data_IF_864612742477
#
_entry.id   IF_864612742477
#
_cell.length_a   1.000
_cell.length_b   1.000
_cell.length_c   1.000
_cell.angle_alpha   90.00
_cell.angle_beta   90.00
_cell.angle_gamma   90.00
#
_symmetry.space_group_name_H-M   'P 1'
#
loop_
_entity.id
_entity.type
_entity.pdbx_description
1 polymer ?
#
# COMPACT_ATOMS: atom_id res chain seq x y z
N UNK A 1 11.90 -55.61 71.42
CA UNK A 1 12.44 -54.87 70.52
C UNK A 1 12.20 -53.62 70.45
N UNK A 2 13.19 -53.00 70.41
CA UNK A 2 12.99 -51.36 70.37
C UNK A 2 13.59 -50.68 69.36
N UNK A 3 12.57 -50.23 68.42
CA UNK A 3 12.69 -49.40 67.15
C UNK A 3 12.79 -47.90 67.35
N UNK A 4 13.99 -47.52 67.40
CA UNK A 4 14.45 -45.60 66.95
C UNK A 4 13.83 -45.53 65.85
N UNK A 5 12.81 -44.07 65.95
CA UNK A 5 12.93 -43.54 64.92
C UNK A 5 14.02 -42.33 65.41
N UNK A 6 14.53 -42.45 63.82
CA UNK A 6 15.29 -40.88 63.23
C UNK A 6 14.43 -39.58 62.77
N UNK A 7 14.29 -38.58 63.09
CA UNK A 7 13.83 -37.53 62.17
C UNK A 7 14.90 -37.04 61.01
N UNK A 8 14.47 -36.91 59.82
CA UNK A 8 15.41 -36.98 58.58
C UNK A 8 15.04 -35.20 58.34
N UNK A 9 16.22 -34.74 58.12
CA UNK A 9 16.80 -33.18 58.26
C UNK A 9 16.07 -32.66 56.80
N UNK A 10 15.61 -31.20 56.99
CA UNK A 10 15.52 -30.48 55.58
C UNK A 10 16.61 -30.45 54.79
N UNK A 11 16.36 -30.25 53.34
CA UNK A 11 17.12 -29.72 52.69
C UNK A 11 16.38 -28.79 51.34
N UNK A 12 15.71 -27.76 51.80
CA UNK A 12 15.45 -26.82 50.60
C UNK A 12 16.24 -26.84 49.54
N UNK A 13 16.22 -27.86 48.15
CA UNK A 13 16.76 -27.87 46.85
C UNK A 13 15.91 -26.42 46.07
N UNK A 14 16.86 -25.05 46.35
CA UNK A 14 15.88 -24.06 45.57
C UNK A 14 16.40 -24.30 44.40
N UNK A 15 15.07 -24.18 43.11
CA UNK A 15 15.77 -24.78 41.92
C UNK A 15 15.99 -23.83 41.47
N UNK A 16 16.88 -23.88 40.50
CA UNK A 16 17.84 -22.72 40.00
C UNK A 16 16.71 -22.18 38.79
N UNK A 17 16.82 -20.82 38.63
CA UNK A 17 16.15 -20.15 37.83
C UNK A 17 16.28 -20.71 35.97
N UNK A 18 14.75 -20.77 35.79
CA UNK A 18 14.97 -20.84 33.79
C UNK A 18 16.14 -20.10 33.23
N UNK A 19 16.93 -20.23 33.22
CA UNK A 19 17.91 -19.80 31.86
C UNK A 19 16.86 -19.54 30.42
N UNK A 20 16.43 -19.10 29.98
CA UNK A 20 15.78 -18.90 28.70
C UNK A 20 17.08 -19.04 27.82
N UNK A 21 16.96 -20.16 27.22
CA UNK A 21 17.94 -20.75 26.35
C UNK A 21 17.86 -19.47 25.22
N UNK A 22 18.81 -19.06 24.90
CA UNK A 22 18.45 -18.35 23.61
C UNK A 22 18.32 -19.04 22.11
N UNK A 23 17.47 -18.51 21.40
CA UNK A 23 16.89 -19.39 20.11
C UNK A 23 18.17 -19.84 19.57
N UNK A 24 18.03 -20.82 18.86
CA UNK A 24 18.42 -21.61 17.51
C UNK A 24 18.71 -20.68 16.25
N UNK A 25 19.59 -20.88 16.30
CA UNK A 25 20.27 -19.63 14.91
C UNK A 25 18.84 -20.18 13.60
N UNK A 26 18.62 -21.35 13.41
CA UNK A 26 17.33 -21.81 12.75
C UNK A 26 15.81 -21.07 12.88
N UNK A 27 15.86 -21.33 14.31
CA UNK A 27 14.68 -20.56 14.63
C UNK A 27 14.87 -18.76 14.89
N UNK A 28 15.72 -18.48 14.72
CA UNK A 28 15.99 -16.66 14.56
C UNK A 28 15.63 -16.89 13.23
N UNK A 29 16.27 -17.29 12.21
CA UNK A 29 15.89 -17.31 10.87
C UNK A 29 13.73 -17.26 10.95
N UNK A 30 13.78 -18.15 10.75
CA UNK A 30 12.16 -18.33 10.96
C UNK A 30 11.53 -17.52 11.31
N UNK A 31 11.81 -16.91 12.66
CA UNK A 31 10.74 -15.85 12.92
C UNK A 31 11.25 -14.58 12.25
N UNK A 32 12.53 -14.31 11.42
CA UNK A 32 12.54 -13.31 10.71
C UNK A 32 11.93 -13.01 9.60
N UNK A 33 12.07 -14.64 8.65
CA UNK A 33 11.07 -14.45 7.87
C UNK A 33 9.40 -14.37 8.19
N UNK A 34 8.85 -15.04 9.03
CA UNK A 34 7.54 -14.75 9.71
C UNK A 34 7.36 -13.05 9.38
N UNK A 35 8.51 -12.17 9.69
CA UNK A 35 8.08 -11.17 10.29
C UNK A 35 8.59 -10.16 8.72
N UNK A 36 9.07 -10.47 7.53
CA UNK A 36 9.26 -9.41 6.58
C UNK A 36 7.92 -10.39 5.26
N UNK A 37 7.20 -11.79 6.01
CA UNK A 37 6.28 -11.62 5.11
C UNK A 37 5.14 -11.04 6.23
N UNK A 38 4.81 -10.54 7.27
CA UNK A 38 4.11 -9.70 7.82
C UNK A 38 3.49 -8.31 6.84
N UNK A 39 5.29 -8.33 6.91
CA UNK A 39 5.82 -6.95 6.60
C UNK A 39 5.27 -6.60 4.72
N UNK A 40 5.53 -7.71 4.34
CA UNK A 40 5.23 -7.71 2.46
C UNK A 40 3.84 -7.81 2.83
N UNK A 41 2.79 -7.97 3.39
CA UNK A 41 1.68 -8.42 3.74
C UNK A 41 1.16 -6.51 3.78
N UNK A 42 1.47 -5.91 4.29
CA UNK A 42 1.08 -4.33 4.38
C UNK A 42 1.19 -3.53 3.47
N UNK A 43 2.71 -3.59 2.14
CA UNK A 43 3.18 -2.75 0.59
C UNK A 43 1.33 -3.10 -0.28
N UNK A 44 1.13 -2.22 -0.41
CA UNK A 44 -0.10 -2.53 -1.69
C UNK A 44 0.47 -3.38 -2.54
N UNK A 45 0.07 -4.55 -3.51
CA UNK A 45 0.70 -4.80 -5.04
C UNK A 45 0.58 -3.83 -6.15
N UNK A 46 1.31 -3.69 -6.72
CA UNK A 46 1.29 -2.76 -8.04
C UNK A 46 1.83 -3.50 -9.01
N UNK A 47 0.07 -3.08 -10.23
CA UNK A 47 0.50 -3.44 -11.64
C UNK A 47 1.11 -2.89 -12.45
N UNK A 48 1.80 -3.17 -13.32
CA UNK A 48 2.34 -2.69 -14.25
C UNK A 48 1.02 -1.37 -15.52
N UNK A 49 1.89 -0.37 -16.12
CA UNK A 49 1.35 0.64 -16.46
C UNK A 49 0.53 0.01 -17.70
N UNK A 50 1.16 -1.05 -18.76
CA UNK A 50 0.10 -1.71 -19.44
C UNK A 50 -0.82 -2.31 -19.26
N UNK A 51 -0.96 -2.89 -17.75
CA UNK A 51 -2.31 -4.06 -17.02
C UNK A 51 -2.33 -3.03 -15.59
N UNK A 52 -2.38 -1.89 -15.84
CA UNK A 52 -2.88 -1.27 -14.27
C UNK A 52 -4.08 -1.66 -14.27
N UNK A 53 -3.93 -2.43 -12.76
CA UNK A 53 -5.43 -2.56 -12.06
C UNK A 53 -5.45 -1.74 -10.55
N UNK A 54 -6.49 -0.72 -10.42
CA UNK A 54 -6.63 0.06 -9.13
C UNK A 54 -6.90 -0.72 -7.89
N UNK A 55 -5.82 -0.80 -6.80
CA UNK A 55 -5.70 -1.57 -5.77
C UNK A 55 -6.27 -0.70 -4.26
N UNK A 56 -6.88 -1.31 -3.55
CA UNK A 56 -6.81 -0.89 -2.32
C UNK A 56 -5.79 -0.26 -1.63
N UNK A 57 -5.73 0.95 -1.48
CA UNK A 57 -3.59 0.98 -0.65
C UNK A 57 -3.85 0.48 0.45
N UNK A 58 -5.26 0.46 1.05
CA UNK A 58 -4.92 -0.53 1.94
C UNK A 58 -5.21 -1.92 2.70
N UNK A 59 -4.70 -2.57 1.15
CA UNK A 59 -5.65 -3.80 1.27
C UNK A 59 -4.63 -4.59 2.23
N UNK A 60 -3.53 -4.03 2.54
CA UNK A 60 -2.57 -5.18 3.89
C UNK A 60 -3.32 -4.49 5.20
N UNK A 61 -4.33 -4.21 5.19
CA UNK A 61 -4.26 -2.98 6.72
C UNK A 61 -6.02 -3.39 6.84
N UNK A 62 -6.62 -4.35 5.99
CA UNK A 62 -8.13 -4.08 6.30
C UNK A 62 -8.78 -4.56 7.35
N UNK A 63 -8.00 -5.47 7.76
CA UNK A 63 -8.30 -6.06 9.18
C UNK A 63 -8.41 -4.94 10.57
N UNK A 64 -8.18 -3.64 10.34
CA UNK A 64 -7.70 -2.72 10.87
C UNK A 64 -8.57 -1.38 11.06
N UNK A 65 -8.97 -0.89 12.07
CA UNK A 65 -9.73 0.55 12.34
C UNK A 65 -8.60 1.60 11.08
N UNK A 66 -9.73 2.41 10.77
CA UNK A 66 -8.43 3.47 9.72
C UNK A 66 -7.59 3.86 10.31
N UNK A 67 -8.16 4.64 11.98
CA UNK A 67 -7.21 5.02 12.71
C UNK A 67 -5.92 4.28 13.18
N UNK A 68 -6.19 3.06 13.35
CA UNK A 68 -5.30 1.77 13.57
C UNK A 68 -3.72 2.37 12.31
N UNK A 69 -4.77 1.60 11.07
CA UNK A 69 -4.01 1.77 10.60
C UNK A 69 -3.19 2.97 9.85
N UNK A 70 -3.83 4.09 9.95
CA UNK A 70 -3.24 5.48 10.04
C UNK A 70 -2.14 5.50 10.98
N UNK A 71 -2.22 4.97 12.27
CA UNK A 71 -1.06 5.56 13.51
C UNK A 71 -0.16 4.10 12.84
N UNK A 72 -0.44 3.27 12.29
CA UNK A 72 0.42 1.77 11.95
C UNK A 72 1.25 2.47 10.54
N UNK A 73 0.92 3.16 9.92
CA UNK A 73 1.62 3.63 8.91
C UNK A 73 2.64 4.80 9.11
N UNK A 74 2.05 5.94 10.35
CA UNK A 74 2.69 7.19 10.44
C UNK A 74 4.08 6.59 11.33
N UNK A 75 3.83 5.66 12.07
CA UNK A 75 5.23 5.05 12.78
C UNK A 75 6.48 5.26 12.04
N UNK A 76 6.27 4.56 10.46
CA UNK A 76 7.34 4.02 9.98
C UNK A 76 7.90 4.85 8.71
N UNK A 77 6.30 5.91 8.17
CA UNK A 77 6.63 6.46 7.01
C UNK A 77 5.76 8.27 7.44
N UNK A 78 6.04 9.51 6.94
CA UNK A 78 6.01 11.05 7.02
C UNK A 78 4.79 10.92 5.80
N UNK A 79 3.50 10.12 6.65
CA UNK A 79 2.33 10.46 5.42
C UNK A 79 1.02 10.88 6.48
N UNK A 80 0.19 11.42 5.85
CA UNK A 80 -1.07 11.72 6.39
C UNK A 80 -2.36 10.89 5.65
N UNK A 81 -3.12 10.60 6.40
CA UNK A 81 -4.67 9.95 5.60
C UNK A 81 -5.94 10.48 6.36
N UNK A 82 -6.03 11.53 6.73
CA UNK A 82 -6.72 12.77 7.53
C UNK A 82 -6.31 14.05 6.42
N UNK A 83 -7.47 14.58 6.17
CA UNK A 83 -7.27 16.29 5.79
C UNK A 83 -7.01 17.03 6.76
N UNK A 84 -6.51 17.87 6.41
CA UNK A 84 -5.85 19.36 7.63
C UNK A 84 -6.98 19.67 8.34
N UNK A 85 -6.73 20.03 9.40
CA UNK A 85 -7.88 20.79 10.17
C UNK A 85 -8.40 21.54 9.49
N UNK A 86 -7.70 22.75 8.92
CA UNK A 86 -8.24 24.12 8.53
C UNK A 86 -9.02 23.49 7.58
N UNK A 87 -8.85 22.74 6.65
CA UNK A 87 -9.59 22.44 5.62
C UNK A 87 -11.40 21.99 5.51
N UNK A 88 -11.13 20.71 7.03
CA UNK A 88 -11.92 20.35 7.44
C UNK A 88 -12.98 21.36 7.48
N UNK A 89 -12.66 22.36 8.59
CA UNK A 89 -13.49 23.80 9.24
C UNK A 89 -13.90 24.37 8.23
N UNK A 90 -13.00 24.43 7.16
CA UNK A 90 -13.67 25.14 5.50
C UNK A 90 -15.06 24.17 5.06
N UNK A 91 -14.66 23.18 4.65
CA UNK A 91 -15.56 22.45 3.77
C UNK A 91 -16.81 22.23 4.82
N UNK A 92 -17.11 22.30 6.13
CA UNK A 92 -18.28 22.30 6.84
C UNK A 92 -18.84 23.58 7.06
N UNK A 93 -18.34 24.32 6.96
CA UNK A 93 -18.64 26.07 6.63
C UNK A 93 -19.75 26.18 5.19
N UNK A 94 -18.57 25.47 3.56
CA UNK A 94 -18.95 25.78 2.77
C UNK A 94 -20.21 24.79 2.82
N UNK A 95 -20.41 23.88 2.99
CA UNK A 95 -21.47 22.98 2.76
C UNK A 95 -23.07 23.28 3.98
N UNK A 96 -22.54 23.98 5.19
CA UNK A 96 -23.32 24.61 6.06
C UNK A 96 -23.64 22.91 6.97
N UNK A 97 -22.94 22.44 7.58
CA UNK A 97 -23.00 21.51 7.76
C UNK A 97 -23.69 21.80 9.64
N UNK A 98 -24.73 21.39 9.73
CA UNK A 98 -25.58 21.41 11.14
C UNK A 98 -24.71 21.20 12.51
N UNK A 99 -25.01 21.73 13.26
CA UNK A 99 -24.54 21.14 14.66
C UNK A 99 -25.40 19.30 15.26
N UNK A 100 -26.31 19.78 14.84
CA UNK A 100 -27.02 18.53 15.11
C UNK A 100 -25.58 17.12 14.07
N UNK A 101 -25.54 17.63 13.68
CA UNK A 101 -24.56 16.24 11.97
C UNK A 101 -23.27 16.03 12.69
N UNK A 102 -22.74 17.72 13.23
CA UNK A 102 -21.40 17.04 14.18
C UNK A 102 -21.52 16.44 15.72
N UNK A 103 -22.59 16.80 16.34
CA UNK A 103 -22.69 16.20 17.44
C UNK A 103 -23.28 14.55 17.14
N UNK A 104 -23.60 14.31 16.43
CA UNK A 104 -23.89 12.59 15.81
C UNK A 104 -22.75 11.97 15.13
N UNK A 105 -21.80 12.23 14.12
CA UNK A 105 -20.40 12.56 13.88
C UNK A 105 -19.74 12.29 15.05
N UNK A 106 -19.54 12.38 16.79
CA UNK A 106 -19.07 12.62 17.36
C UNK A 106 -19.44 11.69 18.35
N UNK A 107 -21.33 11.35 18.45
CA UNK A 107 -21.56 10.01 19.48
C UNK A 107 -20.70 8.77 18.74
N UNK A 108 -21.01 8.60 17.33
CA UNK A 108 -20.44 7.73 16.45
C UNK A 108 -19.14 7.20 16.50
N UNK A 109 -18.12 8.34 16.73
CA UNK A 109 -17.16 7.78 16.50
C UNK A 109 -16.51 7.32 18.22
N UNK A 110 -17.39 7.93 19.29
CA UNK A 110 -17.06 7.50 20.34
C UNK A 110 -17.65 6.01 20.93
N UNK A 111 -18.40 5.50 20.02
CA UNK A 111 -18.67 4.43 19.81
C UNK A 111 -17.45 3.54 19.05
N UNK A 112 -16.97 3.48 18.20
CA UNK A 112 -16.14 3.57 17.57
C UNK A 112 -14.80 3.28 17.72
N UNK A 113 -13.99 3.80 18.77
CA UNK A 113 -13.21 4.53 19.27
C UNK A 113 -12.81 4.19 20.37
N UNK A 114 -12.33 3.51 20.83
CA UNK A 114 -12.02 3.07 22.32
C UNK A 114 -11.50 4.44 23.20
N UNK A 115 -12.02 5.16 24.40
CA UNK A 115 -10.99 5.76 24.74
C UNK A 115 -11.47 7.38 24.05
N UNK A 116 -12.20 7.81 23.12
CA UNK A 116 -12.00 8.90 22.71
C UNK A 116 -13.24 9.91 23.85
N UNK A 117 -13.86 9.66 24.33
CA UNK A 117 -14.54 10.56 25.28
C UNK A 117 -13.61 10.97 26.29
N UNK A 118 -12.71 10.43 26.61
CA UNK A 118 -11.53 10.30 28.01
C UNK A 118 -10.33 11.62 27.11
N UNK A 119 -10.78 11.52 25.59
CA UNK A 119 -9.57 11.99 24.95
C UNK A 119 -9.77 13.31 24.36
N UNK A 120 -11.51 13.61 23.81
CA UNK A 120 -11.80 14.82 23.78
C UNK A 120 -13.50 15.02 23.64
N UNK A 121 -13.37 15.91 24.43
CA UNK A 121 -14.54 15.87 25.16
C UNK A 121 -15.67 16.64 24.21
N UNK A 122 -17.16 16.54 24.14
CA UNK A 122 -18.13 16.91 22.99
C UNK A 122 -17.77 18.22 23.24
N UNK A 123 -18.01 19.03 24.49
CA UNK A 123 -17.56 20.68 24.25
C UNK A 123 -16.53 21.12 23.68
N UNK A 124 -15.07 20.37 23.86
CA UNK A 124 -13.92 20.69 23.40
C UNK A 124 -14.14 20.45 21.89
N UNK A 125 -14.87 19.67 21.03
CA UNK A 125 -14.71 18.77 19.80
C UNK A 125 -15.70 19.96 19.24
N UNK A 126 -16.87 20.84 20.12
CA UNK A 126 -17.87 22.07 18.97
C UNK A 126 -16.98 22.81 18.79
N UNK A 127 -15.98 23.29 20.01
CA UNK A 127 -15.02 24.39 20.40
C UNK A 127 -13.99 24.20 18.86
N UNK A 128 -12.73 23.29 19.15
CA UNK A 128 -12.35 22.64 17.75
C UNK A 128 -13.11 22.79 16.35
N UNK A 129 -14.11 22.19 16.31
CA UNK A 129 -15.05 22.56 14.86
C UNK A 129 -15.26 23.84 14.60
N UNK A 130 -15.15 24.76 15.45
CA UNK A 130 -15.99 25.67 15.03
C UNK A 130 -15.08 27.23 15.15
N UNK A 131 -14.16 27.18 15.77
CA UNK A 131 -12.81 28.34 16.17
C UNK A 131 -12.18 27.72 15.05
N UNK A 132 -11.71 29.14 13.72
CA UNK A 132 -10.60 28.76 13.48
C UNK A 132 -9.29 29.93 13.90
N UNK A 133 -8.65 28.93 14.92
CA UNK A 133 -8.36 29.63 15.69
C UNK A 133 -6.85 29.63 14.77
N UNK A 134 -6.20 30.15 14.20
CA UNK A 134 -5.03 29.70 13.68
C UNK A 134 -3.82 29.87 14.28
N UNK A 135 -4.09 29.46 15.53
CA UNK A 135 -3.28 28.92 16.53
C UNK A 135 -2.68 27.65 17.53
N UNK A 136 -4.01 26.66 16.64
CA UNK A 136 -3.93 25.67 16.89
C UNK A 136 -2.30 25.01 16.02
N UNK A 137 -1.43 24.78 16.56
CA UNK A 137 -0.20 24.17 16.10
C UNK A 137 -0.16 22.61 15.97
N UNK A 138 -1.44 22.19 15.31
CA UNK A 138 -1.95 20.65 14.90
C UNK A 138 -1.67 20.67 13.65
N UNK A 139 -1.08 21.83 12.94
CA UNK A 139 -0.28 21.25 11.80
C UNK A 139 -0.21 19.68 11.77
N UNK A 140 -0.21 18.70 10.72
CA UNK A 140 0.70 17.67 10.94
C UNK A 140 2.31 17.68 11.04
N UNK A 141 2.76 17.93 11.87
CA UNK A 141 3.92 18.61 12.64
C UNK A 141 3.90 17.09 12.51
N UNK A 142 5.29 16.47 12.57
CA UNK A 142 6.19 15.01 11.98
C UNK A 142 5.99 13.76 13.41
N UNK A 143 5.14 14.06 14.61
CA UNK A 143 4.90 13.97 16.10
C UNK A 143 4.96 12.55 16.45
N UNK A 144 3.68 11.67 15.17
CA UNK A 144 3.71 10.57 15.35
C UNK A 144 5.04 9.10 14.70
N UNK A 145 5.70 9.97 13.60
CA UNK A 145 6.91 8.88 12.85
C UNK A 145 7.72 8.95 14.28
N UNK A 146 8.07 7.04 14.57
CA UNK A 146 8.87 6.62 15.20
C UNK A 146 9.84 6.30 14.90
N UNK A 147 10.30 5.70 13.26
CA UNK A 147 10.99 5.17 12.87
C UNK A 147 11.44 5.58 11.58
N UNK A 148 12.74 5.40 11.30
CA UNK A 148 13.76 6.00 10.43
C UNK A 148 14.59 5.15 10.13
N UNK A 149 14.94 5.18 8.42
CA UNK A 149 15.64 4.55 7.84
C UNK A 149 17.45 5.23 8.20
N UNK A 150 17.99 4.53 8.35
CA UNK A 150 19.77 5.25 8.45
C UNK A 150 20.02 6.42 7.70
N UNK A 151 19.83 6.04 6.49
CA UNK A 151 19.83 7.38 5.74
C UNK A 151 18.84 8.65 5.65
N UNK A 152 17.86 8.26 6.36
CA UNK A 152 16.90 9.37 6.64
C UNK A 152 17.50 10.09 7.95
N UNK A 153 17.76 9.48 9.12
CA UNK A 153 18.61 9.62 9.85
C UNK A 153 19.79 10.62 10.17
N UNK A 154 20.58 10.38 9.21
CA UNK A 154 21.78 11.12 8.55
C UNK A 154 21.07 12.14 7.83
N UNK A 155 19.89 12.46 6.78
CA UNK A 155 20.15 13.79 6.08
C UNK A 155 20.01 14.80 6.55
N UNK A 156 18.79 14.29 8.02
CA UNK A 156 18.16 15.32 8.95
C UNK A 156 19.44 15.87 10.11
N UNK A 157 21.04 14.94 10.04
CA UNK A 157 21.60 15.19 11.28
C UNK A 157 22.65 15.92 10.54
N UNK A 158 23.22 15.28 8.91
CA UNK A 158 24.60 15.58 8.62
C UNK A 158 24.09 16.34 7.34
N UNK A 159 22.88 16.69 7.10
CA UNK A 159 22.79 17.53 5.71
C UNK A 159 22.81 16.86 4.71
N UNK A 160 23.23 15.60 4.27
CA UNK A 160 23.37 14.81 3.57
C UNK A 160 22.09 14.40 2.28
N UNK A 161 22.23 13.86 1.52
CA UNK A 161 21.23 13.02 0.56
C UNK A 161 21.21 12.06 -0.13
N UNK A 162 21.35 11.28 1.35
CA UNK A 162 21.87 9.51 1.51
C UNK A 162 20.63 8.53 1.15
N UNK A 163 19.07 9.25 1.39
CA UNK A 163 18.02 8.57 1.47
C UNK A 163 17.51 8.97 -0.02
N UNK A 164 17.56 9.96 -1.08
CA UNK A 164 17.04 10.38 -2.39
C UNK A 164 18.65 9.10 -3.09
N UNK A 165 20.02 9.30 -2.86
CA UNK A 165 20.99 8.53 -3.62
C UNK A 165 20.58 6.77 -3.59
N UNK A 166 20.34 6.45 -2.23
CA UNK A 166 19.74 5.10 -1.85
C UNK A 166 18.80 4.38 -2.45
N UNK A 167 17.44 5.30 -2.71
CA UNK A 167 16.30 5.13 -3.39
C UNK A 167 17.24 5.01 -5.07
N UNK A 168 17.58 6.32 -5.51
CA UNK A 168 18.00 5.87 -6.77
C UNK A 168 18.90 4.88 -7.29
N UNK A 169 20.38 4.03 -6.15
CA UNK A 169 20.49 2.88 -6.23
C UNK A 169 19.90 1.91 -6.81
N UNK A 170 19.03 1.34 -5.79
CA UNK A 170 17.95 0.19 -5.51
C UNK A 170 17.30 0.44 -6.59
N UNK A 171 16.45 2.00 -7.47
CA UNK A 171 15.80 1.81 -8.18
C UNK A 171 16.50 1.23 -9.79
N UNK A 172 17.74 1.38 -10.17
CA UNK A 172 18.52 1.20 -10.60
C UNK A 172 18.78 -0.08 -10.95
N UNK A 173 18.90 -1.02 -9.96
CA UNK A 173 19.47 -2.59 -10.19
C UNK A 173 17.70 -2.80 -9.92
N UNK A 174 17.12 -2.80 -9.68
CA UNK A 174 15.34 -3.33 -9.76
C UNK A 174 15.30 -2.99 -11.32
N UNK A 175 15.18 -2.00 -11.60
CA UNK A 175 15.12 -1.39 -12.94
C UNK A 175 15.99 -2.60 -13.94
N UNK A 176 17.01 -2.20 -13.84
CA UNK A 176 17.94 -3.16 -14.81
C UNK A 176 17.34 -4.84 -14.54
N UNK A 177 16.98 -5.36 -13.43
CA UNK A 177 16.63 -6.32 -13.13
C UNK A 177 15.86 -7.38 -14.24
N UNK A 178 14.33 -6.40 -13.83
CA UNK A 178 13.26 -6.24 -14.15
C UNK A 178 12.99 -6.00 -15.39
N UNK A 179 13.61 -5.26 -15.91
CA UNK A 179 13.76 -4.45 -17.63
C UNK A 179 13.35 -6.10 -18.32
N UNK A 180 11.71 -5.89 -19.28
CA UNK A 180 11.65 -6.96 -19.84
C UNK A 180 12.06 -6.54 -21.36
N UNK A 181 13.18 -5.92 -21.87
CA UNK A 181 14.06 -5.72 -23.28
C UNK A 181 13.54 -3.95 -23.23
N UNK A 182 12.93 -3.40 -22.67
CA UNK A 182 13.18 -2.04 -22.55
C UNK A 182 14.47 -1.02 -23.17
N UNK A 183 15.37 -1.31 -22.16
CA UNK A 183 17.27 -1.36 -22.61
C UNK A 183 17.64 -1.91 -23.54
N UNK A 184 18.60 -0.78 -24.15
CA UNK A 184 19.16 -1.47 -25.46
C UNK A 184 20.21 -2.43 -25.02
N UNK A 185 20.82 -2.41 -23.89
CA UNK A 185 21.87 -3.36 -23.39
C UNK A 185 21.32 -3.86 -22.01
N UNK A 186 21.29 -4.92 -21.58
CA UNK A 186 20.73 -5.88 -20.76
C UNK A 186 21.48 -5.75 -19.41
N UNK A 187 21.10 -5.61 -18.41
CA UNK A 187 21.45 -5.42 -16.98
C UNK A 187 23.01 -6.64 -16.72
N UNK A 188 24.18 -6.48 -16.52
CA UNK A 188 24.66 -7.75 -15.71
C UNK A 188 24.33 -8.85 -14.90
N UNK A 189 23.91 -10.20 -15.21
CA UNK A 189 23.16 -11.38 -14.46
C UNK A 189 22.04 -11.04 -14.45
N UNK A 190 20.92 -10.58 -15.42
CA UNK A 190 19.56 -10.70 -15.24
C UNK A 190 18.67 -11.71 -14.92
N UNK A 191 19.48 -12.48 -15.44
CA UNK A 191 18.97 -14.12 -15.11
C UNK A 191 19.42 -14.59 -13.75
N UNK A 192 20.02 -14.00 -12.91
CA UNK A 192 19.83 -14.64 -11.75
C UNK A 192 19.45 -14.22 -10.58
N UNK A 193 18.99 -14.48 -9.44
CA UNK A 193 18.27 -13.67 -8.49
C UNK A 193 18.72 -12.60 -7.79
N UNK A 194 17.72 -11.88 -7.75
CA UNK A 194 17.90 -9.97 -7.45
C UNK A 194 18.63 -10.05 -6.81
N UNK A 195 19.24 -10.87 -5.45
CA UNK A 195 20.53 -10.52 -4.73
C UNK A 195 21.29 -10.89 -5.26
N UNK A 196 21.77 -11.82 -5.92
CA UNK A 196 23.06 -12.24 -6.48
C UNK A 196 23.07 -11.29 -7.49
N UNK A 197 23.01 -11.14 -8.34
CA UNK A 197 22.48 -9.57 -9.33
C UNK A 197 23.09 -8.48 -9.20
N UNK A 198 22.59 -7.98 -8.17
CA UNK A 198 23.13 -6.77 -6.97
C UNK A 198 24.48 -7.00 -6.61
N UNK A 199 24.72 -7.91 -5.98
CA UNK A 199 25.67 -8.10 -4.89
C UNK A 199 26.71 -8.24 -6.05
N UNK A 200 26.78 -9.08 -7.18
CA UNK A 200 27.95 -9.07 -8.26
C UNK A 200 28.05 -7.55 -8.97
N UNK A 201 27.46 -6.55 -9.30
CA UNK A 201 27.51 -5.36 -9.46
C UNK A 201 28.10 -4.65 -8.35
N UNK A 202 26.98 -4.46 -6.95
CA UNK A 202 27.65 -3.43 -6.16
C UNK A 202 29.16 -4.13 -5.61
N UNK A 203 29.74 -5.26 -5.31
CA UNK A 203 30.72 -5.46 -5.50
C UNK A 203 32.29 -4.89 -6.22
N UNK A 204 31.94 -4.33 -7.60
CA UNK A 204 32.60 -3.44 -8.06
C UNK A 204 32.56 -1.69 -7.98
N UNK A 205 31.35 -1.31 -8.14
CA UNK A 205 30.35 -0.38 -8.89
C UNK A 205 31.21 0.72 -7.19
N UNK A 206 31.97 1.79 -7.65
CA UNK A 206 32.51 2.59 -6.48
C UNK A 206 31.49 3.65 -6.59
N UNK A 207 29.95 3.98 -7.08
CA UNK A 207 29.36 5.11 -7.44
C UNK A 207 29.24 5.10 -5.56
N UNK A 208 28.85 4.89 -4.70
CA UNK A 208 28.25 4.98 -3.43
C UNK A 208 29.79 5.45 -2.27
N UNK A 209 30.97 4.30 -3.10
CA UNK A 209 32.22 5.03 -2.29
C UNK A 209 32.32 6.21 -2.70
N UNK A 210 32.10 6.61 -3.64
CA UNK A 210 32.65 8.51 -4.12
C UNK A 210 31.40 9.08 -4.11
N UNK A 211 30.27 8.94 -3.20
CA UNK A 211 29.25 9.67 -3.24
C UNK A 211 29.17 10.34 -1.42
N UNK A 212 30.10 9.87 -0.78
CA UNK A 212 29.90 9.97 0.82
C UNK A 212 29.73 8.70 1.64
N UNK A 213 29.80 6.85 0.81
CA UNK A 213 29.69 5.95 1.47
C UNK A 213 31.05 5.16 1.19
N UNK A 214 32.39 5.39 2.12
CA UNK A 214 32.94 5.25 1.23
C UNK A 214 33.38 3.40 2.26
N UNK A 215 33.94 2.73 1.70
CA UNK A 215 33.63 1.15 2.09
C UNK A 215 32.71 0.42 1.39
N UNK A 216 31.81 0.89 0.77
CA UNK A 216 30.61 0.12 -0.07
C UNK A 216 31.11 -1.19 -0.54
N UNK A 217 31.77 -0.99 -1.46
CA UNK A 217 32.01 -1.74 -2.33
C UNK A 217 32.52 -2.96 -1.36
N UNK A 218 33.33 -2.89 -0.44
CA UNK A 218 34.04 -3.83 0.70
C UNK A 218 33.57 -4.71 1.73
N UNK A 219 32.39 -3.56 1.70
CA UNK A 219 30.96 -4.33 2.49
C UNK A 219 30.11 -5.39 1.91
N UNK A 220 29.52 -5.06 0.80
CA UNK A 220 29.27 -5.74 0.22
C UNK A 220 29.78 -7.09 -0.41
N UNK A 221 31.00 -7.23 -1.05
CA UNK A 221 31.88 -8.29 -0.34
C UNK A 221 31.80 -9.47 0.47
N UNK A 222 31.61 -8.61 1.81
CA UNK A 222 31.41 -9.43 2.96
C UNK A 222 30.62 -9.70 3.51
N UNK A 223 29.52 -9.69 2.93
CA UNK A 223 27.91 -10.01 3.08
C UNK A 223 27.73 -11.86 2.12
N UNK A 224 27.05 -12.42 3.26
CA UNK A 224 26.51 -13.49 3.16
C UNK A 224 26.06 -13.62 1.45
N UNK A 225 25.77 -14.78 1.01
CA UNK A 225 25.52 -15.01 -0.46
C UNK A 225 23.62 -15.37 -0.41
N UNK A 226 23.10 -15.59 0.82
CA UNK A 226 22.23 -16.00 0.90
C UNK A 226 21.12 -14.73 1.43
N UNK A 227 20.31 -14.37 0.99
CA UNK A 227 19.76 -12.51 1.53
C UNK A 227 18.90 -12.82 2.90
N UNK A 228 18.74 -13.73 3.24
CA UNK A 228 18.19 -13.74 4.49
C UNK A 228 18.86 -14.19 5.25
N UNK A 229 20.20 -14.90 5.13
CA UNK A 229 21.16 -14.71 6.02
C UNK A 229 22.11 -13.23 6.48
N UNK A 230 21.95 -12.34 5.13
CA UNK A 230 22.54 -11.13 5.07
C UNK A 230 22.15 -10.63 5.91
N UNK A 231 20.61 -9.89 5.96
CA UNK A 231 19.59 -9.10 6.61
C UNK A 231 19.28 -9.97 7.73
N UNK A 232 19.65 -10.68 8.24
CA UNK A 232 20.20 -11.32 9.91
C UNK A 232 20.69 -11.08 10.29
N UNK A 233 22.43 -11.17 9.86
CA UNK A 233 23.22 -10.58 10.12
C UNK A 233 23.22 -9.09 10.30
N UNK A 234 22.80 -7.74 8.96
CA UNK A 234 22.90 -6.49 8.85
C UNK A 234 21.79 -6.31 10.05
N UNK A 235 20.95 -6.54 10.78
CA UNK A 235 19.87 -6.25 11.56
C UNK A 235 20.87 -6.43 12.94
N UNK A 236 21.58 -7.18 13.44
CA UNK A 236 22.65 -7.78 14.37
C UNK A 236 23.31 -6.28 14.68
N UNK A 237 24.02 -5.99 13.47
CA UNK A 237 25.34 -5.80 13.38
C UNK A 237 24.43 -3.86 13.64
N UNK A 238 23.26 -3.51 12.74
CA UNK A 238 22.88 -2.65 13.37
C UNK A 238 22.27 -2.32 14.67
N UNK A 239 22.03 -3.05 15.44
CA UNK A 239 21.46 -3.62 16.65
C UNK A 239 20.25 -2.97 16.84
N UNK A 240 19.58 -3.85 15.84
CA UNK A 240 17.83 -3.61 16.27
C UNK A 240 17.37 -4.70 16.07
N UNK A 241 17.01 -4.33 17.48
CA UNK A 241 15.92 -4.77 18.87
C UNK A 241 14.65 -6.17 17.53
N UNK A 242 14.78 -7.19 18.26
CA UNK A 242 13.53 -8.23 17.70
C UNK A 242 12.11 -7.42 17.71
N UNK A 243 11.84 -6.52 18.82
CA UNK A 243 10.67 -6.13 18.56
C UNK A 243 10.60 -4.89 17.55
N UNK A 244 11.64 -4.36 17.10
CA UNK A 244 11.57 -2.95 16.30
C UNK A 244 11.92 -3.53 15.02
N UNK A 245 12.10 -4.50 14.62
CA UNK A 245 12.36 -4.91 13.46
C UNK A 245 11.33 -5.08 12.12
N UNK A 246 10.28 -5.42 12.55
CA UNK A 246 8.76 -5.20 11.44
C UNK A 246 8.56 -4.11 10.87
N UNK A 247 8.60 -2.98 12.10
CA UNK A 247 8.65 -1.38 11.69
C UNK A 247 9.63 -0.82 10.65
N UNK A 248 10.85 -1.36 11.42
CA UNK A 248 11.83 -0.96 10.84
C UNK A 248 12.12 -1.10 9.12
N UNK A 249 12.08 -2.78 9.12
CA UNK A 249 11.20 -3.07 7.75
C UNK A 249 10.75 -2.60 6.77
N UNK A 250 9.68 -2.39 7.12
CA UNK A 250 8.39 -1.14 7.02
C UNK A 250 8.90 -0.23 6.56
N UNK A 251 10.05 0.33 6.89
CA UNK A 251 10.29 1.84 6.56
C UNK A 251 10.87 1.64 5.65
N UNK A 252 12.37 0.39 5.94
CA UNK A 252 12.77 0.06 4.38
C UNK A 252 12.17 0.11 3.31
N UNK A 253 11.05 -0.78 2.94
CA UNK A 253 10.46 -1.21 2.01
C UNK A 253 9.26 -0.01 1.69
N UNK A 254 8.96 0.82 2.71
CA UNK A 254 8.35 1.92 1.75
C UNK A 254 9.03 3.32 1.52
N UNK A 255 10.47 3.05 1.98
CA UNK A 255 11.49 4.08 1.23
C UNK A 255 11.72 4.12 -0.40
N UNK A 256 11.41 2.59 -0.71
CA UNK A 256 11.17 2.25 -2.25
C UNK A 256 10.00 1.81 -2.68
N UNK A 257 8.75 2.39 -1.99
CA UNK A 257 7.25 1.91 -2.25
C UNK A 257 7.03 1.14 -3.65
N UNK A 258 7.29 2.12 -4.98
CA UNK A 258 7.08 1.79 -5.98
C UNK A 258 7.40 -0.05 -6.45
N UNK A 259 8.70 -0.10 -5.79
CA UNK A 259 9.14 -1.92 -6.26
C UNK A 259 8.94 -2.50 -5.32
N UNK A 260 8.96 -1.77 -3.96
CA UNK A 260 8.13 -3.14 -2.85
C UNK A 260 7.18 -3.54 -3.52
N UNK A 261 6.08 -2.74 -4.01
CA UNK A 261 4.71 -3.38 -4.65
C UNK A 261 4.89 -3.58 -5.52
N UNK A 262 5.51 -3.39 -6.80
CA UNK A 262 6.20 -4.14 -7.79
C UNK A 262 6.41 -5.65 -7.26
N UNK A 263 7.42 -5.93 -6.57
CA UNK A 263 8.07 -7.29 -6.59
C UNK A 263 6.90 -8.15 -5.68
N UNK A 264 5.98 -7.25 -4.35
CA UNK A 264 4.68 -8.15 -4.01
C UNK A 264 4.05 -8.97 -4.94
N UNK A 265 3.49 -7.91 -5.88
CA UNK A 265 2.76 -8.41 -7.23
C UNK A 265 3.28 -9.32 -7.78
N UNK A 266 4.51 -9.60 -7.98
CA UNK A 266 5.00 -10.66 -8.73
C UNK A 266 4.96 -11.72 -8.30
N UNK A 267 4.93 -11.98 -6.77
CA UNK A 267 5.02 -12.75 -6.20
C UNK A 267 3.52 -13.76 -5.91
N UNK A 268 2.82 -12.70 -5.92
CA UNK A 268 1.20 -13.09 -5.81
C UNK A 268 0.62 -13.60 -7.27
N UNK A 269 0.98 -13.48 -8.26
CA UNK A 269 0.27 -13.79 -9.84
C UNK A 269 0.56 -15.59 -9.16
N UNK A 270 -0.67 -16.22 -10.05
CA UNK A 270 -1.25 -17.51 -10.12
C UNK A 270 -0.50 -17.93 -10.75
N UNK A 271 0.70 -19.10 -10.47
CA UNK A 271 1.71 -19.78 -11.03
C UNK A 271 3.25 -19.17 -11.21
N UNK A 272 3.29 -18.39 -10.06
CA UNK A 272 4.41 -17.82 -10.20
C UNK A 272 5.85 -18.48 -9.31
N UNK A 273 6.41 -18.41 -9.89
CA UNK A 273 7.55 -20.02 -9.18
C UNK A 273 7.86 -18.60 -7.59
N UNK A 274 7.97 -19.53 -6.77
CA UNK A 274 8.41 -19.01 -5.18
C UNK A 274 9.99 -18.28 -5.63
N UNK A 275 9.84 -16.82 -5.15
CA UNK A 275 11.14 -16.21 -5.38
C UNK A 275 11.24 -15.44 -3.99
N UNK A 276 12.36 -15.06 -3.43
CA UNK A 276 12.94 -14.31 -2.72
C UNK A 276 12.98 -13.25 -3.00
N UNK A 277 13.01 -12.52 -4.02
CA UNK A 277 12.93 -10.98 -4.58
C UNK A 277 12.62 -10.15 -3.67
N UNK A 278 10.92 -10.15 -2.52
CA UNK A 278 11.06 -8.86 -1.17
C UNK A 278 12.20 -8.98 -0.45
N UNK A 279 12.66 -9.93 -0.07
CA UNK A 279 13.96 -10.40 0.79
C UNK A 279 15.27 -9.84 0.27
N UNK A 280 15.64 -9.91 -0.80
CA UNK A 280 16.57 -9.78 -1.48
C UNK A 280 16.51 -8.22 -1.43
N UNK A 281 15.32 -7.64 -1.96
CA UNK A 281 14.82 -5.92 -1.73
C UNK A 281 14.98 -5.41 -0.21
N UNK A 282 14.86 -5.84 0.74
CA UNK A 282 15.09 -5.55 2.12
C UNK A 282 16.81 -5.56 2.10
N UNK A 283 17.48 -6.58 1.99
CA UNK A 283 18.61 -7.20 1.78
C UNK A 283 19.08 -6.09 1.45
N UNK A 284 18.84 -6.25 0.40
CA UNK A 284 19.75 -4.60 -0.95
C UNK A 284 19.66 -3.37 -0.20
N UNK A 285 18.27 -3.07 0.69
CA UNK A 285 18.36 -1.52 0.91
C UNK A 285 18.76 -1.64 2.03
N UNK A 286 18.77 -2.25 2.78
CA UNK A 286 19.39 -2.69 4.53
C UNK A 286 21.48 -2.48 4.25
N UNK A 287 22.06 -3.10 3.28
CA UNK A 287 23.34 -2.77 3.13
C UNK A 287 23.77 -1.47 2.59
N UNK A 288 22.85 -0.80 2.08
CA UNK A 288 22.87 0.63 1.91
C UNK A 288 22.84 1.50 3.58
N UNK A 289 22.26 1.06 4.12
CA UNK A 289 21.66 1.91 5.83
C UNK A 289 23.34 1.39 6.62
N UNK A 290 23.29 -0.01 6.31
CA UNK A 290 24.81 -0.17 7.05
C UNK A 290 25.80 0.72 6.31
N UNK A 291 25.76 1.29 5.22
CA UNK A 291 27.25 1.58 4.77
C UNK A 291 27.15 3.22 5.14
N UNK A 292 26.04 3.46 5.44
CA UNK A 292 25.45 5.08 6.17
C UNK A 292 26.07 5.01 7.30
N UNK A 293 25.76 4.17 8.09
CA UNK A 293 26.10 3.85 9.29
C UNK A 293 27.72 3.67 9.88
N UNK A 294 27.97 2.61 8.67
CA UNK A 294 29.96 2.51 8.84
C UNK A 294 30.37 3.97 8.57
N UNK A 295 30.23 4.69 7.88
CA UNK A 295 30.29 6.53 7.84
C UNK A 295 30.05 7.41 8.75
N UNK A 296 28.78 6.77 9.81
CA UNK A 296 28.22 7.76 10.32
C UNK A 296 28.08 6.72 12.04
N UNK A 297 28.94 6.23 12.79
CA UNK A 297 28.58 5.48 13.59
C UNK A 297 27.90 5.56 14.83
N UNK A 298 27.66 7.06 14.63
CA UNK A 298 27.01 7.54 15.84
C UNK A 298 25.39 7.74 15.91
N UNK A 299 25.17 7.32 14.52
CA UNK A 299 23.53 6.99 14.10
C UNK A 299 22.98 5.87 14.98
N UNK A 300 23.60 4.68 14.93
CA UNK A 300 23.33 3.64 15.53
C UNK A 300 22.89 3.68 17.27
N UNK A 301 23.16 4.80 17.83
CA UNK A 301 22.71 4.73 19.37
C UNK A 301 21.65 5.86 18.97
N UNK A 302 21.19 6.50 18.20
CA UNK A 302 20.39 7.23 18.11
C UNK A 302 18.78 6.55 17.71
N UNK A 303 19.05 4.94 17.48
CA UNK A 303 17.64 4.18 17.33
C UNK A 303 17.18 3.84 18.79
N UNK A 304 17.78 3.83 19.68
CA UNK A 304 17.40 3.71 20.88
C UNK A 304 16.84 4.89 21.49
N UNK A 305 17.39 6.25 21.33
CA UNK A 305 17.26 7.56 21.69
C UNK A 305 15.49 8.30 21.18
N UNK A 306 15.55 7.84 19.74
CA UNK A 306 14.51 8.31 18.83
C UNK A 306 13.18 7.67 19.40
N UNK A 307 13.58 6.65 19.51
CA UNK A 307 12.21 5.16 19.72
C UNK A 307 11.94 4.77 20.80
N UNK A 308 12.07 5.30 21.69
CA UNK A 308 12.34 5.06 23.55
C UNK A 308 10.90 6.03 24.16
N UNK A 309 10.11 6.59 23.24
CA UNK A 309 8.86 7.57 23.79
C UNK A 309 8.11 6.28 24.01
N UNK A 310 7.85 6.52 25.09
CA UNK A 310 6.30 5.34 25.36
C UNK A 310 5.45 5.23 24.59
N UNK A 311 4.14 4.43 24.49
CA UNK A 311 3.01 4.25 23.96
C UNK A 311 2.38 5.32 24.62
N UNK A 312 2.31 6.38 24.52
CA UNK A 312 1.32 6.86 24.26
C UNK A 312 0.14 6.90 23.81
N UNK A 313 -1.17 7.39 24.46
CA UNK A 313 -2.50 7.37 24.05
C UNK A 313 -2.81 7.36 22.46
N UNK A 314 -3.33 6.44 22.07
CA UNK A 314 -2.99 5.67 20.44
C UNK A 314 -3.29 7.30 19.88
N UNK A 315 -4.31 8.09 20.11
CA UNK A 315 -4.94 9.57 19.38
C UNK A 315 -4.66 10.70 20.21
N UNK A 316 -4.43 11.22 19.90
CA UNK A 316 -4.23 13.39 20.40
C UNK A 316 -5.73 13.18 20.35
N UNK A 317 -6.42 14.26 20.51
CA UNK A 317 -7.25 15.20 20.42
C UNK A 317 -7.32 16.15 19.14
N UNK A 318 -6.30 16.04 18.65
CA UNK A 318 -6.60 17.07 17.25
C UNK A 318 -6.76 15.65 16.21
N UNK A 319 -6.30 14.50 15.74
CA UNK A 319 -6.68 13.64 15.56
C UNK A 319 -7.73 12.92 15.59
N UNK A 320 -8.52 12.98 17.13
CA UNK A 320 -9.91 12.41 17.00
C UNK A 320 -10.62 13.60 16.18
N UNK A 321 -10.26 14.63 16.80
CA UNK A 321 -11.49 16.09 15.63
C UNK A 321 -11.08 15.71 14.25
N UNK A 322 -10.04 15.73 14.44
CA UNK A 322 -9.86 15.36 12.23
C UNK A 322 -11.02 14.11 12.12
N UNK A 323 -10.76 13.25 12.51
CA UNK A 323 -11.75 12.08 12.35
C UNK A 323 -13.38 12.52 12.48
N UNK A 324 -13.68 13.10 13.38
CA UNK A 324 -14.98 13.29 13.68
C UNK A 324 -15.55 14.78 12.79
N UNK A 325 -14.76 15.21 12.58
CA UNK A 325 -15.38 16.10 11.21
C UNK A 325 -15.53 15.61 9.94
N UNK A 326 -14.27 14.61 9.82
CA UNK A 326 -14.31 13.29 8.56
C UNK A 326 -15.94 12.74 8.71
N UNK A 327 -15.96 12.35 9.28
CA UNK A 327 -17.19 11.43 9.50
C UNK A 327 -18.58 12.52 9.58
N UNK A 328 -18.64 13.47 10.01
CA UNK A 328 -19.50 14.60 10.00
C UNK A 328 -19.89 15.20 8.10
N UNK A 329 -18.94 15.49 7.60
CA UNK A 329 -19.00 15.78 6.40
C UNK A 329 -19.30 14.79 5.84
N UNK A 330 -18.66 13.58 5.60
CA UNK A 330 -19.04 12.43 4.89
C UNK A 330 -20.66 11.89 5.58
N UNK A 331 -20.76 11.88 6.63
CA UNK A 331 -22.35 11.58 6.76
C UNK A 331 -23.04 12.49 6.16
N UNK A 332 -22.63 13.98 6.25
CA UNK A 332 -23.63 14.77 5.91
C UNK A 332 -23.70 15.10 4.10
N UNK A 333 -22.73 14.96 3.33
CA UNK A 333 -23.26 14.14 2.21
C UNK A 333 -23.77 13.06 1.65
N UNK A 334 -23.73 12.15 2.34
CA UNK A 334 -24.42 11.28 2.21
C UNK A 334 -25.74 10.93 2.27
N UNK A 335 -26.37 11.95 3.40
CA UNK A 335 -27.53 12.07 3.73
C UNK A 335 -28.04 13.27 2.53
N UNK A 336 -27.58 13.97 1.99
CA UNK A 336 -28.28 15.00 1.27
C UNK A 336 -27.78 14.21 -0.58
N UNK A 337 -26.89 13.14 -0.60
CA UNK A 337 -26.82 12.25 -1.82
C UNK A 337 -28.67 11.33 -1.65
N UNK A 338 -28.92 10.75 -0.53
CA UNK A 338 -29.92 10.17 -0.09
C UNK A 338 -31.33 10.84 -0.60
N UNK A 339 -30.95 11.94 0.18
CA UNK A 339 -32.69 12.68 -0.10
C UNK A 339 -32.62 12.98 -1.39
N UNK A 340 -31.74 13.09 -2.26
CA UNK A 340 -32.02 13.12 -3.54
C UNK A 340 -32.22 11.83 -4.59
N UNK A 341 -32.30 10.53 -3.89
CA UNK A 341 -32.62 9.54 -4.15
C UNK A 341 -33.52 9.09 -4.01
N UNK A 342 -34.76 9.24 -2.87
CA UNK A 342 -35.95 9.21 -2.48
C UNK A 342 -36.67 9.86 -3.34
N UNK A 343 -37.45 9.40 -4.17
CA UNK A 343 -38.94 9.67 -5.27
C UNK A 343 -39.80 10.66 -4.16
N UNK A 344 -39.95 11.77 -3.88
CA UNK A 344 -41.12 12.55 -3.78
C UNK A 344 -40.58 12.89 -2.71
N UNK A 345 -39.56 13.98 -2.48
CA UNK A 345 -39.28 15.19 -1.47
C UNK A 345 -39.30 16.54 -2.20
N UNK A 346 -39.38 16.40 -3.49
CA UNK A 346 -38.97 17.43 -4.60
C UNK A 346 -39.63 17.57 -5.88
N UNK A 347 -40.99 16.84 -6.02
CA UNK A 347 -41.77 16.51 -7.24
C UNK A 347 -43.36 16.58 -7.11
N UNK A 348 -44.19 17.57 -6.57
CA UNK A 348 -45.64 17.99 -6.01
C UNK A 348 -45.73 18.87 -8.13
N UNK A 349 -44.81 19.13 -8.44
CA UNK A 349 -45.01 19.58 -9.87
C UNK A 349 -44.55 18.40 -10.96
N UNK A 350 -46.20 18.25 -11.23
CA UNK A 350 -46.78 17.62 -12.88
C UNK A 350 -45.61 17.24 -13.77
N UNK A 351 -45.80 15.84 -13.55
CA UNK A 351 -45.60 14.85 -14.31
C UNK A 351 -46.84 14.19 -14.37
N UNK A 352 -47.89 14.64 -15.54
CA UNK A 352 -49.10 14.24 -16.08
C UNK A 352 -49.15 12.86 -15.99
N UNK A 353 -49.79 11.72 -15.59
CA UNK A 353 -50.43 10.30 -16.09
C UNK A 353 -49.06 9.50 -16.56
N UNK A 354 -49.06 8.74 -15.85
CA UNK A 354 -47.56 7.58 -15.74
C UNK A 354 -48.47 7.16 -16.71
N UNK A 355 -48.51 7.22 -18.32
CA UNK A 355 -48.83 6.72 -19.66
C UNK A 355 -47.33 5.28 -19.82
N UNK A 356 -47.31 4.23 -19.49
CA UNK A 356 -47.22 3.03 -19.76
C UNK A 356 -47.62 3.06 -20.87
N UNK A 357 -46.59 3.16 -22.13
CA UNK A 357 -47.43 2.61 -23.54
C UNK A 357 -48.39 1.17 -23.18
N UNK A 358 -50.19 1.36 -23.21
CA UNK A 358 -51.19 0.30 -22.91
C UNK A 358 -50.84 -0.73 -23.77
N UNK A 359 -49.46 -0.37 -24.76
CA UNK A 359 -49.65 -1.60 -25.99
C UNK A 359 -47.99 -1.79 -26.51
N UNK A 360 -46.83 -0.66 -26.14
CA UNK A 360 -46.12 -0.29 -26.94
C UNK A 360 -44.84 -0.61 -26.90
N UNK A 361 -44.26 -1.70 -28.05
CA UNK A 361 -43.28 -2.46 -28.27
C UNK A 361 -42.33 -1.15 -27.88
N UNK A 362 -40.99 -1.65 -27.37
CA UNK A 362 -39.51 -1.00 -27.95
C UNK A 362 -39.07 -1.56 -28.89
N UNK A 363 -38.38 -0.07 -29.02
CA UNK A 363 -37.56 -0.09 -30.62
C UNK A 363 -36.65 -1.14 -30.50
N UNK A 364 -35.52 -0.93 -29.15
CA UNK A 364 -34.28 -1.51 -28.92
C UNK A 364 -34.49 -1.69 -27.40
N UNK A 365 -33.71 -2.86 -27.09
CA UNK A 365 -32.75 -2.65 -25.42
C UNK A 365 -31.70 -2.63 -25.89
N UNK A 366 -30.96 -2.37 -25.03
CA UNK A 366 -29.45 -2.09 -25.17
C UNK A 366 -28.68 -2.56 -23.83
N UNK A 367 -27.87 -3.57 -24.01
CA UNK A 367 -26.76 -3.63 -22.70
C UNK A 367 -25.59 -3.28 -23.03
N UNK A 368 -25.13 -2.33 -21.83
CA UNK A 368 -23.88 -1.23 -21.92
C UNK A 368 -23.26 -2.23 -20.42
N UNK A 369 -21.88 -1.69 -20.19
CA UNK A 369 -21.28 -2.09 -19.03
C UNK A 369 -21.92 -1.28 -17.74
N UNK A 370 -21.60 -1.92 -16.62
CA UNK A 370 -22.32 -0.74 -15.62
C UNK A 370 -21.76 -0.06 -15.40
N UNK A 371 -20.46 0.35 -15.73
CA UNK A 371 -19.32 1.03 -15.36
C UNK A 371 -19.84 2.87 -15.59
N UNK A 372 -19.87 3.61 -14.54
CA UNK A 372 -20.00 4.71 -15.02
C UNK A 372 -19.87 5.55 -15.67
N UNK A 373 -19.15 5.09 -16.35
CA UNK A 373 -18.27 5.84 -17.94
C UNK A 373 -19.37 5.63 -18.80
N UNK A 374 -20.11 5.23 -18.70
CA UNK A 374 -21.11 4.07 -19.87
C UNK A 374 -22.67 5.17 -19.56
N UNK A 375 -22.63 5.47 -18.53
CA UNK A 375 -23.86 6.30 -17.79
C UNK A 375 -23.85 7.24 -18.81
N UNK A 376 -23.31 8.20 -19.73
CA UNK A 376 -23.35 8.88 -20.39
C UNK A 376 -24.63 8.68 -22.00
N UNK A 377 -23.74 7.81 -22.08
CA UNK A 377 -24.09 7.22 -23.50
C UNK A 377 -25.87 6.74 -23.08
N UNK A 378 -25.53 6.19 -22.42
CA UNK A 378 -27.11 5.35 -22.10
C UNK A 378 -28.33 6.74 -21.51
N UNK A 379 -27.71 7.51 -20.68
CA UNK A 379 -29.06 8.52 -20.46
C UNK A 379 -29.26 9.36 -21.69
N UNK A 380 -28.48 9.74 -22.30
CA UNK A 380 -28.52 9.99 -24.03
C UNK A 380 -28.99 9.72 -24.94
N UNK A 381 -29.41 8.23 -25.21
CA UNK A 381 -29.95 7.29 -25.84
C UNK A 381 -31.10 7.30 -25.58
N UNK A 382 -31.12 7.00 -23.79
CA UNK A 382 -32.91 7.17 -23.43
C UNK A 382 -33.68 8.35 -23.86
N UNK A 383 -32.92 9.61 -23.71
CA UNK A 383 -33.65 10.65 -23.80
C UNK A 383 -33.67 11.19 -25.56
N UNK A 384 -33.28 9.78 -26.15
CA UNK A 384 -33.88 9.97 -27.72
C UNK A 384 -35.40 9.61 -27.96
N UNK A 385 -35.28 8.28 -27.67
CA UNK A 385 -36.81 7.86 -27.09
C UNK A 385 -37.31 7.18 -26.05
N UNK A 386 -38.72 7.03 -25.71
CA UNK A 386 -39.17 6.42 -24.96
C UNK A 386 -39.46 4.80 -25.12
N UNK A 387 -39.18 4.65 -26.30
CA UNK A 387 -39.14 3.21 -26.53
C UNK A 387 -37.62 3.08 -27.17
N UNK A 388 -36.40 2.96 -26.69
CA UNK A 388 -35.29 3.10 -26.13
C UNK A 388 -34.95 2.99 -24.67
N UNK A 389 -34.39 1.14 -24.24
CA UNK A 389 -34.13 1.18 -22.77
C UNK A 389 -32.69 0.54 -22.96
N UNK A 390 -32.02 0.50 -21.75
CA UNK A 390 -30.65 0.41 -21.62
C UNK A 390 -30.78 -0.07 -19.99
N UNK A 391 -29.53 -1.44 -19.89
CA UNK A 391 -29.80 -1.95 -18.82
C UNK A 391 -27.89 -1.86 -18.81
N UNK A 392 -27.21 -2.11 -17.60
CA UNK A 392 -26.18 -2.29 -16.60
C UNK A 392 -26.00 -3.79 -16.87
N UNK A 393 -24.86 -4.21 -17.16
CA UNK A 393 -23.95 -5.39 -17.08
C UNK A 393 -22.36 -5.22 -16.29
N UNK A 394 -22.25 -6.00 -15.28
CA UNK A 394 -20.71 -6.13 -15.16
C UNK A 394 -20.07 -7.03 -15.77
N UNK A 395 -18.51 -6.22 -16.23
CA UNK A 395 -17.83 -6.80 -16.79
C UNK A 395 -17.55 -6.92 -18.23
N UNK A 396 -17.30 -8.23 -18.75
CA UNK A 396 -17.14 -8.43 -20.31
C UNK A 396 -18.12 -9.14 -20.82
N UNK A 397 -19.10 -8.64 -20.56
CA UNK A 397 -20.82 -10.28 -20.68
C UNK A 397 -20.36 -11.22 -20.39
N UNK A 398 -18.93 -11.76 -20.10
CA UNK A 398 -19.00 -13.42 -19.98
C UNK A 398 -17.97 -13.90 -21.07
N UNK A 399 -17.50 -12.99 -21.80
CA UNK A 399 -16.92 -13.04 -23.33
C UNK A 399 -15.75 -12.92 -23.18
N UNK A 400 -15.07 -13.64 -22.13
CA UNK A 400 -13.40 -13.43 -21.89
C UNK A 400 -12.59 -13.64 -23.26
N UNK A 401 -12.67 -12.56 -24.10
CA UNK A 401 -11.98 -12.97 -25.61
C UNK A 401 -10.57 -12.48 -25.70
N UNK A 402 -9.94 -12.74 -26.75
CA UNK A 402 -8.46 -12.38 -27.26
C UNK A 402 -8.94 -11.73 -28.66
N UNK A 403 -8.66 -10.38 -28.91
CA UNK A 403 -8.83 -9.80 -30.38
C UNK A 403 -7.23 -10.01 -30.77
N UNK A 404 -7.09 -10.48 -31.80
CA UNK A 404 -6.18 -10.49 -32.74
C UNK A 404 -6.99 -9.94 -34.38
N UNK A 405 -6.20 -8.08 -34.08
CA UNK A 405 -6.11 -7.49 -35.43
C UNK A 405 -5.78 -7.62 -36.37
N UNK A 406 -6.36 -7.69 -37.86
CA UNK A 406 -6.26 -7.70 -39.33
C UNK A 406 -4.45 -7.25 -39.44
N UNK A 407 -3.97 -8.33 -39.98
CA UNK A 407 -2.08 -8.23 -40.05
C UNK A 407 -1.27 -8.17 -38.67
N UNK A 408 -1.88 -8.25 -37.23
CA UNK A 408 -1.07 -8.02 -36.07
C UNK A 408 -0.54 -9.54 -35.75
N UNK A 409 0.42 -9.42 -35.35
CA UNK A 409 1.16 -10.64 -35.33
C UNK A 409 1.06 -11.11 -33.42
N UNK A 410 0.21 -10.56 -32.53
CA UNK A 410 -0.28 -10.71 -30.87
C UNK A 410 -1.37 -10.66 -31.44
N UNK A 411 -2.41 -11.73 -30.45
CA UNK A 411 -3.59 -11.22 -29.80
C UNK A 411 -3.07 -9.93 -28.93
N UNK A 412 -4.21 -9.49 -28.50
CA UNK A 412 -4.70 -8.67 -27.15
C UNK A 412 -6.03 -8.99 -26.56
N UNK A 413 -5.53 -9.65 -25.41
CA UNK A 413 -6.85 -9.98 -24.60
C UNK A 413 -7.49 -8.45 -24.18
N UNK A 414 -9.14 -8.72 -23.99
CA UNK A 414 -10.12 -8.28 -23.97
C UNK A 414 -11.28 -8.87 -23.23
N UNK A 415 -10.06 -8.97 -21.36
CA UNK A 415 -10.97 -9.49 -20.75
C UNK A 415 -10.04 -8.96 -18.91
N UNK A 416 -10.42 -9.10 -17.75
CA UNK A 416 -9.95 -8.61 -16.86
C UNK A 416 -8.77 -9.58 -16.40
N UNK A 417 -7.64 -8.39 -16.21
CA UNK A 417 -6.41 -9.11 -16.50
C UNK A 417 -6.46 -10.99 -15.21
N UNK A 418 -7.05 -10.62 -14.81
CA UNK A 418 -7.63 -12.12 -13.24
C UNK A 418 -8.10 -13.20 -14.34
N UNK A 419 -8.39 -12.89 -15.99
CA UNK A 419 -9.29 -14.13 -16.28
C UNK A 419 -8.21 -14.14 -17.60
N UNK A 420 -8.08 -15.78 -17.80
CA UNK A 420 -7.87 -16.21 -19.33
C UNK A 420 -8.80 -16.09 -20.36
N UNK A 421 -7.73 -15.75 -21.49
CA UNK A 421 -9.02 -15.62 -22.70
C UNK A 421 -9.67 -16.64 -22.81
N UNK A 422 -10.82 -17.22 -23.21
CA UNK A 422 -11.37 -18.03 -23.85
C UNK A 422 -12.09 -18.51 -25.40
N UNK A 423 -11.86 -17.03 -26.19
CA UNK A 423 -12.18 -16.93 -27.43
C UNK A 423 -11.16 -16.38 -27.63
N UNK A 424 -10.79 -16.31 -29.00
CA UNK A 424 -10.24 -16.13 -30.07
C UNK A 424 -11.09 -15.19 -31.01
N UNK A 425 -11.04 -13.98 -31.34
CA UNK A 425 -11.19 -13.20 -32.43
C UNK A 425 -10.69 -12.73 -33.12
N UNK A 426 -10.51 -12.95 -34.43
CA UNK A 426 -9.80 -12.20 -35.52
C UNK A 426 -10.88 -11.53 -36.49
N UNK A 427 -9.92 -10.51 -36.39
CA UNK A 427 -9.95 -9.78 -38.44
C UNK A 427 -9.87 -10.13 -39.52
N UNK A 428 -11.43 -10.32 -40.25
CA UNK A 428 -11.10 -11.04 -41.40
C UNK A 428 -11.37 -10.34 -42.33
N UNK A 429 -10.96 -10.25 -43.54
CA UNK A 429 -11.72 -9.73 -44.81
C UNK A 429 -12.55 -10.34 -45.47
N UNK A 430 -13.64 -9.58 -45.94
CA UNK A 430 -15.01 -10.03 -46.29
C UNK A 430 -14.84 -10.90 -47.73
N UNK A 431 -15.47 -11.95 -47.98
CA UNK A 431 -15.13 -12.99 -49.40
C UNK A 431 -15.73 -11.98 -50.31
N UNK A 432 -14.47 -11.81 -51.72
CA UNK A 432 -14.63 -10.64 -52.42
C UNK A 432 -13.26 -9.69 -53.08
N UNK A 433 -12.26 -10.10 -52.27
CA UNK A 433 -11.36 -9.23 -52.02
C UNK A 433 -9.93 -10.00 -51.83
N UNK A 434 -9.65 -11.06 -52.86
CA UNK A 434 -8.74 -11.93 -52.67
C UNK A 434 -7.15 -11.46 -52.72
N UNK A 435 -6.57 -10.78 -53.42
CA UNK A 435 -5.83 -10.28 -53.80
C UNK A 435 -5.28 -8.80 -53.17
N UNK A 436 -6.31 -8.05 -51.60
CA UNK A 436 -6.29 -7.48 -50.89
C UNK A 436 -5.74 -8.11 -49.32
N UNK A 437 -5.65 -9.69 -49.69
CA UNK A 437 -5.52 -10.49 -48.51
C UNK A 437 -4.08 -10.32 -48.10
N UNK A 438 -3.03 -10.62 -49.03
CA UNK A 438 -1.69 -11.16 -48.92
C UNK A 438 -0.88 -9.48 -48.75
N UNK A 439 -1.64 -8.21 -49.34
CA UNK A 439 -0.69 -6.94 -48.73
C UNK A 439 -1.00 -6.74 -47.61
N UNK A 440 -2.22 -6.79 -46.81
CA UNK A 440 -2.54 -6.22 -45.80
C UNK A 440 -2.14 -6.81 -44.69
N UNK A 441 -1.75 -8.40 -44.61
CA UNK A 441 -0.97 -9.36 -43.87
C UNK A 441 0.46 -9.14 -43.68
N UNK A 442 0.73 -8.61 -44.83
CA UNK A 442 2.43 -8.70 -44.81
C UNK A 442 3.13 -7.04 -44.50
N UNK A 443 2.10 -5.95 -44.35
CA UNK A 443 2.38 -4.90 -43.67
C UNK A 443 2.16 -5.08 -42.43
N UNK A 444 3.33 -5.36 -41.52
CA UNK A 444 4.20 -4.75 -40.35
C UNK A 444 4.10 -3.35 -40.55
N UNK A 445 3.24 -3.21 -39.80
CA UNK A 445 3.37 -1.52 -39.56
C UNK A 445 4.48 -1.60 -38.84
N UNK A 446 5.37 -0.78 -39.07
CA UNK A 446 6.42 -0.78 -38.08
C UNK A 446 6.34 0.75 -37.07
#
# INVERSE_FOLDING_TARGET
MVTVHRPNSQNTKVSPARREASPSVSESLTDLRARIDRVRQWVAPLWPLSDFVAVNPWVGMTEHSFLDARHQLRRVRSCESLPSLEHLQRELQERSVSRQTLLAAWEHCRTEVPGFAEQLSREEFLVRATLRDSADADEPRDSDRRVWTFAELADQRFSTDYSALVVQEVSRHCAGHFDEGQATWAAPNQSAPLYDAWRKVAEVDRTLDWSGLAGTTLLVRRLPSDSLVALADMLRELRISPERQADYLAALAFSVNGWASFIRRSGDVVDAEPNDDFVALLAMRMAYDLAVVRNHPGLIDLVDTEHAAEESTPFSAGVLTRYALLNALESHEREDLLAKLVPGASSEESHGETDVPETGRLMAQLVFCIDVRSEVLRRHLEAQSRHLRTFGFAGFFGLALEHQHLGGASSVAQCPVLLQPSFRVTDVVRDGDRDSNSAITQRHWL
#
